data_IF_696039278564
#
_entry.id   IF_696039278564
#
_cell.length_a   1.000
_cell.length_b   1.000
_cell.length_c   1.000
_cell.angle_alpha   90.00
_cell.angle_beta   90.00
_cell.angle_gamma   90.00
#
_symmetry.space_group_name_H-M   'P 1'
#
loop_
_entity.id
_entity.type
_entity.pdbx_description
1 polymer ?
#
# COMPACT_ATOMS: atom_id res chain seq x y z
N UNK A 1 -0.59 -0.80 23.39
CA UNK A 1 -0.77 0.06 22.18
C UNK A 1 0.39 0.62 21.26
N UNK A 2 1.11 0.34 20.51
CA UNK A 2 2.16 0.92 19.85
C UNK A 2 1.55 2.44 19.00
N UNK A 3 1.76 3.83 20.04
CA UNK A 3 1.20 5.07 19.18
C UNK A 3 2.01 5.26 17.31
N UNK A 4 0.80 5.05 16.53
CA UNK A 4 1.54 4.91 15.07
C UNK A 4 1.20 6.72 14.98
N UNK A 5 2.39 6.74 14.04
CA UNK A 5 2.34 8.10 13.91
C UNK A 5 2.17 8.42 12.01
N UNK A 6 0.46 8.54 12.06
CA UNK A 6 0.20 8.72 10.44
C UNK A 6 1.71 9.85 10.15
N UNK A 7 1.75 9.49 8.59
CA UNK A 7 2.63 10.65 7.88
C UNK A 7 1.71 11.79 7.38
N UNK A 8 2.04 12.82 7.51
CA UNK A 8 1.34 14.51 7.05
C UNK A 8 0.64 14.66 6.01
N UNK A 9 1.60 13.36 4.47
CA UNK A 9 0.18 13.55 3.15
C UNK A 9 -0.95 12.21 3.63
N UNK A 10 -0.47 11.25 4.32
CA UNK A 10 -1.46 10.00 4.13
C UNK A 10 -2.59 10.68 5.21
N UNK A 11 -2.16 11.09 6.26
CA UNK A 11 -3.60 11.93 7.14
C UNK A 11 -4.72 12.99 6.18
N UNK A 12 -3.92 13.51 5.18
CA UNK A 12 -4.76 14.80 4.48
C UNK A 12 -5.55 13.87 3.60
N UNK A 13 -4.92 12.53 3.10
CA UNK A 13 -5.63 11.66 2.44
C UNK A 13 -6.83 10.46 2.59
N UNK A 14 -6.79 10.24 4.31
CA UNK A 14 -7.60 9.72 5.43
C UNK A 14 -8.72 11.36 5.48
N UNK A 15 -8.52 12.18 5.81
CA UNK A 15 -9.15 13.66 5.94
C UNK A 15 -10.26 13.58 4.85
N UNK A 16 -9.36 13.09 3.47
CA UNK A 16 -10.75 13.50 2.13
C UNK A 16 -11.04 12.30 2.10
N UNK A 17 -10.63 11.57 1.97
CA UNK A 17 -11.53 10.26 1.33
C UNK A 17 -11.58 8.72 2.26
N UNK A 18 -11.03 9.10 2.92
CA UNK A 18 -11.10 7.85 4.51
C UNK A 18 -11.04 6.31 3.60
N UNK A 19 -9.91 5.93 3.04
CA UNK A 19 -9.93 4.24 2.19
C UNK A 19 -10.68 4.62 1.27
N UNK A 20 -10.94 3.21 1.08
CA UNK A 20 -12.24 2.91 -0.32
C UNK A 20 -11.49 2.29 -1.80
N UNK A 21 -12.25 2.20 -2.52
CA UNK A 21 -11.77 1.63 -3.74
C UNK A 21 -11.39 2.84 -4.57
N UNK A 22 -10.42 2.95 -5.76
CA UNK A 22 -9.88 3.75 -6.62
C UNK A 22 -10.39 3.42 -7.83
N UNK A 23 -10.74 4.19 -8.55
CA UNK A 23 -10.65 4.50 -10.23
C UNK A 23 -9.97 5.37 -11.09
N UNK A 24 -9.04 5.49 -12.18
CA UNK A 24 -8.14 3.94 -12.43
C UNK A 24 -7.93 3.30 -11.05
N UNK A 25 -7.19 1.82 -11.31
CA UNK A 25 -6.95 0.81 -9.76
C UNK A 25 -5.46 0.04 -10.35
N UNK A 26 -4.80 0.25 -11.35
CA UNK A 26 -3.67 -0.91 -11.91
C UNK A 26 -2.57 0.32 -11.57
N UNK A 27 -1.55 -0.46 -11.37
CA UNK A 27 -0.18 0.40 -10.70
C UNK A 27 0.94 -0.79 -11.04
N UNK A 28 2.12 -0.02 -11.68
CA UNK A 28 3.31 -0.88 -12.23
C UNK A 28 3.99 -1.22 -10.89
N UNK A 29 4.34 -2.39 -10.51
CA UNK A 29 5.60 -2.72 -9.62
C UNK A 29 6.90 -2.63 -9.80
N UNK A 30 7.29 -3.47 -10.96
CA UNK A 30 8.49 -2.83 -11.67
C UNK A 30 8.75 -3.45 -13.07
N UNK A 31 9.74 -3.64 -13.78
CA UNK A 31 9.74 -4.32 -15.20
C UNK A 31 9.92 -5.52 -15.04
N UNK A 32 10.38 -6.21 -13.70
CA UNK A 32 10.32 -7.67 -13.56
C UNK A 32 9.53 -8.53 -12.84
N UNK A 33 8.67 -7.42 -12.00
CA UNK A 33 7.27 -7.87 -11.29
C UNK A 33 6.07 -7.61 -12.38
N UNK A 34 6.09 -6.70 -13.08
CA UNK A 34 4.93 -6.54 -13.80
C UNK A 34 4.05 -5.20 -13.55
N UNK A 35 2.88 -5.68 -13.10
CA UNK A 35 1.83 -5.01 -12.62
C UNK A 35 0.91 -5.38 -11.85
N UNK A 36 0.13 -4.36 -10.79
CA UNK A 36 -0.83 -5.43 -10.02
C UNK A 36 -2.15 -4.28 -9.92
N UNK A 37 -3.04 -4.65 -9.15
CA UNK A 37 -4.57 -4.07 -9.09
C UNK A 37 -4.73 -3.54 -7.38
N UNK A 38 -5.00 -2.03 -7.13
CA UNK A 38 -5.27 -1.62 -6.22
C UNK A 38 -6.69 -2.20 -5.71
N UNK A 39 -7.07 -3.11 -4.68
CA UNK A 39 -8.41 -3.88 -3.88
C UNK A 39 -8.92 -2.66 -3.26
N UNK A 40 -8.31 -2.57 -2.68
CA UNK A 40 -9.30 -1.40 -1.52
C UNK A 40 -7.84 -0.82 -0.90
N UNK A 41 -8.00 0.72 -0.04
CA UNK A 41 -7.05 1.27 0.50
C UNK A 41 -8.00 1.21 1.90
N UNK A 42 -7.51 0.85 2.69
CA UNK A 42 -7.85 1.12 4.26
C UNK A 42 -8.17 2.21 4.73
N UNK A 43 -9.47 2.16 5.48
CA UNK A 43 -9.86 3.30 5.95
C UNK A 43 -9.63 3.75 7.56
N UNK A 44 -10.04 4.62 8.24
CA UNK A 44 -10.45 4.50 10.17
C UNK A 44 -11.91 4.89 10.34
N UNK A 45 -12.41 4.17 11.51
CA UNK A 45 -13.31 4.27 11.75
C UNK A 45 -14.22 2.94 12.19
N UNK A 46 -15.47 3.05 12.10
CA UNK A 46 -16.50 1.54 12.24
C UNK A 46 -16.82 0.84 10.41
N UNK A 47 -15.34 0.07 9.91
CA UNK A 47 -15.78 -0.61 8.51
C UNK A 47 -15.05 -1.71 8.73
N UNK A 48 -15.18 -2.49 7.37
CA UNK A 48 -14.86 -4.00 7.11
C UNK A 48 -12.73 -3.49 6.98
N UNK A 49 -12.84 -2.61 6.27
CA UNK A 49 -11.21 -2.61 5.70
C UNK A 49 -10.81 -1.76 6.23
N UNK A 50 -10.98 -1.70 7.72
CA UNK A 50 -10.73 -0.84 8.76
C UNK A 50 -8.29 -1.09 8.94
N UNK A 51 -8.17 0.19 9.02
CA UNK A 51 -6.95 0.03 8.90
C UNK A 51 -5.99 -0.16 9.99
N UNK A 52 -6.64 -0.27 11.55
CA UNK A 52 -5.95 -0.12 12.64
C UNK A 52 -6.10 -2.27 12.67
N UNK A 53 -7.07 -2.66 12.09
CA UNK A 53 -7.29 -4.42 12.20
C UNK A 53 -6.26 -4.98 11.05
N UNK A 54 -5.82 -4.28 10.07
CA UNK A 54 -4.65 -4.81 9.33
C UNK A 54 -3.10 -4.21 9.63
N UNK A 55 -3.30 -3.00 10.35
CA UNK A 55 -1.91 -3.29 10.77
C UNK A 55 -1.96 -4.17 11.98
N UNK A 56 -2.73 -4.91 12.75
CA UNK A 56 -2.99 -5.63 13.67
C UNK A 56 -2.28 -7.13 13.26
N UNK A 57 -3.58 -7.07 11.83
CA UNK A 57 -3.35 -8.74 11.33
C UNK A 57 -1.85 -8.69 10.48
N UNK A 58 -0.89 -7.85 9.83
CA UNK A 58 0.46 -7.60 9.52
C UNK A 58 1.17 -7.13 10.52
N UNK A 59 0.71 -7.21 12.07
CA UNK A 59 2.46 -7.27 12.82
C UNK A 59 3.15 -8.23 12.94
N UNK A 60 4.40 -8.29 13.11
CA UNK A 60 5.33 -8.72 12.56
C UNK A 60 5.59 -9.78 11.30
N UNK A 61 4.81 -8.84 10.49
CA UNK A 61 5.40 -9.59 9.00
C UNK A 61 6.06 -8.82 8.02
N UNK A 62 5.80 -6.86 8.58
CA UNK A 62 6.07 -5.99 8.12
C UNK A 62 7.96 -5.55 8.63
N UNK A 63 8.46 -5.07 7.88
CA UNK A 63 9.42 -4.40 7.94
C UNK A 63 9.02 -3.12 9.31
N UNK A 64 10.17 -3.12 9.86
CA UNK A 64 9.99 -1.67 10.88
C UNK A 64 9.99 -0.23 10.36
N UNK A 65 8.84 0.16 11.15
CA UNK A 65 8.55 1.55 10.20
C UNK A 65 7.55 1.76 8.84
N UNK A 66 7.31 0.07 8.80
CA UNK A 66 5.87 0.45 7.45
C UNK A 66 4.69 -0.16 8.06
N UNK A 67 3.33 0.11 7.54
CA UNK A 67 2.51 0.01 7.88
C UNK A 67 1.71 -0.29 6.32
N UNK A 68 0.80 -1.46 6.70
CA UNK A 68 -0.44 -1.92 5.29
C UNK A 68 -1.21 -0.54 5.88
N UNK A 69 -1.89 -0.31 4.38
CA UNK A 69 -2.41 1.06 3.63
C UNK A 69 -3.70 0.51 3.18
N UNK A 70 -3.60 -0.66 1.88
CA UNK A 70 -4.88 -1.12 1.42
C UNK A 70 -4.00 -2.56 0.90
N UNK A 71 -4.84 -3.30 0.22
CA UNK A 71 -4.10 -5.02 -0.36
C UNK A 71 -4.65 -4.68 -1.88
N UNK A 72 -3.76 -5.91 -2.68
CA UNK A 72 -4.34 -6.53 -3.73
C UNK A 72 -4.97 -7.53 -4.18
N UNK A 73 -5.86 -8.17 -4.63
CA UNK A 73 -6.99 -8.98 -4.53
C UNK A 73 -6.04 -10.76 -4.44
N UNK A 74 -4.83 -10.92 -4.51
CA UNK A 74 -3.51 -11.73 -4.50
C UNK A 74 -3.23 -12.42 -3.13
N UNK A 75 -3.35 -10.61 -1.99
CA UNK A 75 -3.40 -11.09 -0.65
C UNK A 75 -1.80 -10.45 -0.71
N UNK A 76 -1.35 -9.62 -1.20
CA UNK A 76 -0.53 -8.65 -0.87
C UNK A 76 -0.70 -7.24 -0.75
N UNK A 77 0.11 -6.44 -0.51
CA UNK A 77 -0.53 -5.27 0.44
C UNK A 77 0.79 -4.23 -0.14
N UNK A 78 -0.44 -2.63 -0.29
CA UNK A 78 0.51 -1.39 -0.24
C UNK A 78 0.27 -1.41 1.18
N UNK A 79 1.68 -0.86 1.10
CA UNK A 79 2.78 -0.33 2.34
C UNK A 79 3.08 1.33 2.36
N UNK A 80 2.85 1.57 3.69
CA UNK A 80 3.30 3.16 3.70
C UNK A 80 4.38 2.76 4.69
N UNK A 81 5.19 3.35 4.68
CA UNK A 81 7.13 4.02 5.67
C UNK A 81 6.36 5.27 6.53
N UNK A 82 6.41 4.68 7.79
CA UNK A 82 5.91 6.19 9.15
C UNK A 82 7.21 6.57 9.73
N UNK A 83 8.56 6.06 9.20
CA UNK A 83 9.57 6.22 10.12
C UNK A 83 10.67 6.96 9.09
N UNK A 84 11.69 7.47 9.37
CA UNK A 84 12.76 7.54 8.42
C UNK A 84 13.85 5.95 8.30
N UNK A 85 14.06 6.05 7.08
CA UNK A 85 14.53 6.68 5.68
C UNK A 85 13.41 6.61 4.83
N UNK A 86 12.34 5.68 5.25
CA UNK A 86 10.98 5.69 4.55
C UNK A 86 9.90 6.03 4.38
N UNK A 87 9.74 7.61 5.44
CA UNK A 87 8.79 8.74 5.60
C UNK A 87 8.26 8.65 4.25
N UNK A 88 7.33 8.94 4.15
CA UNK A 88 6.16 8.98 3.15
C UNK A 88 5.45 7.86 2.17
N UNK A 89 6.87 7.46 1.54
CA UNK A 89 7.04 6.65 0.73
C UNK A 89 6.72 5.24 0.75
N UNK A 90 5.59 4.73 -0.25
CA UNK A 90 4.99 3.85 -0.46
C UNK A 90 5.48 2.49 -1.24
N UNK A 91 5.33 1.43 -0.86
CA UNK A 91 5.84 0.17 -1.64
C UNK A 91 4.48 -0.89 -1.81
N UNK A 92 4.66 -1.53 -2.07
CA UNK A 92 4.55 -3.18 -2.28
C UNK A 92 5.17 -4.09 -1.70
N UNK A 93 4.56 -5.04 -0.60
CA UNK A 93 4.72 -6.05 -0.34
C UNK A 93 4.18 -7.06 -1.02
N UNK A 94 5.01 -8.15 -1.10
CA UNK A 94 4.95 -9.08 -2.22
C UNK A 94 4.71 -10.43 -0.93
N UNK A 95 3.51 -10.97 -0.77
CA UNK A 95 3.10 -11.92 0.19
C UNK A 95 4.34 -13.47 -0.32
N UNK A 96 4.23 -13.45 -1.77
CA UNK A 96 4.68 -15.34 -2.30
C UNK A 96 6.21 -15.15 -1.94
N UNK A 97 6.77 -13.71 -1.93
CA UNK A 97 8.43 -13.81 -1.54
C UNK A 97 8.29 -13.45 -0.25
N UNK A 98 7.68 -13.71 1.06
CA UNK A 98 8.00 -13.39 2.48
C UNK A 98 9.26 -13.79 2.97
N UNK A 99 10.42 -13.42 3.19
CA UNK A 99 11.07 -13.61 3.91
C UNK A 99 10.81 -14.03 5.54
N UNK A 100 11.82 -15.10 6.12
CA UNK A 100 11.89 -15.56 7.28
C UNK A 100 11.99 -14.20 8.80
N UNK A 101 13.07 -13.47 7.99
CA UNK A 101 13.03 -11.96 8.76
C UNK A 101 12.49 -10.93 8.21
N UNK A 102 11.38 -10.47 9.08
CA UNK A 102 10.36 -8.93 9.07
C UNK A 102 10.68 -7.59 7.85
N UNK A 103 12.67 -7.95 8.66
CA UNK A 103 12.86 -6.56 7.91
C UNK A 103 14.11 -7.00 7.01
N UNK A 104 13.85 -7.92 6.69
CA UNK A 104 14.84 -8.30 5.15
C UNK A 104 13.38 -7.69 3.80
N UNK A 105 14.39 -6.56 3.44
CA UNK A 105 12.75 -6.09 2.37
C UNK A 105 13.27 -6.69 1.06
N UNK A 106 13.71 -7.63 0.71
CA UNK A 106 13.43 -8.64 -0.91
C UNK A 106 12.51 -8.64 -0.83
N UNK A 107 11.07 -8.92 -1.11
CA UNK A 107 9.76 -8.55 -1.43
C UNK A 107 9.19 -7.22 -0.98
N UNK A 108 9.75 -6.23 -0.64
CA UNK A 108 9.60 -4.58 -0.59
C UNK A 108 10.10 -4.35 -2.12
N UNK A 109 9.08 -3.89 -2.67
CA UNK A 109 8.96 -2.68 -4.04
C UNK A 109 8.62 -1.36 -4.11
N UNK A 110 9.69 -0.62 -4.04
CA UNK A 110 9.16 0.34 -4.03
C UNK A 110 8.52 1.26 -5.08
N UNK A 111 7.31 2.08 -4.71
CA UNK A 111 6.21 2.60 -5.99
C UNK A 111 6.13 4.04 -5.89
N UNK A 112 6.39 4.70 -4.97
CA UNK A 112 6.18 5.99 -5.09
C UNK A 112 6.71 6.96 -3.86
N UNK A 113 6.97 8.23 -3.83
CA UNK A 113 7.74 8.75 -2.99
C UNK A 113 6.38 9.60 -1.67
N UNK A 114 4.71 9.48 -2.23
CA UNK A 114 4.09 9.78 -1.76
C UNK A 114 3.05 8.93 -1.97
N UNK A 115 1.70 9.56 -1.29
CA UNK A 115 0.30 8.72 -1.29
C UNK A 115 0.02 9.44 -2.77
N UNK A 116 0.61 10.92 -2.99
CA UNK A 116 -0.17 11.87 -4.10
C UNK A 116 0.11 11.01 -5.24
N UNK A 117 2.05 10.93 -5.48
CA UNK A 117 2.41 10.49 -6.38
C UNK A 117 1.71 9.09 -6.78
N UNK A 118 1.46 8.15 -5.93
CA UNK A 118 0.82 6.75 -5.91
C UNK A 118 0.07 6.85 -6.81
N UNK A 119 -1.40 7.86 -6.24
CA UNK A 119 -2.59 8.32 -6.92
C UNK A 119 -2.91 8.37 -7.98
N UNK A 120 -1.89 9.01 -8.76
CA UNK A 120 -1.46 9.90 -9.59
C UNK A 120 -0.47 8.89 -10.85
N UNK A 121 0.56 7.58 -9.90
CA UNK A 121 0.87 6.72 -11.01
C UNK A 121 -0.40 5.72 -11.14
N UNK A 122 -1.96 5.61 -10.74
CA UNK A 122 -2.31 4.76 -11.16
C UNK A 122 -3.31 4.80 -12.70
N UNK A 123 -3.33 3.67 -13.41
CA UNK A 123 -4.11 3.78 -15.08
C UNK A 123 -4.95 2.94 -14.80
N UNK A 124 -5.76 2.87 -15.76
CA UNK A 124 -7.02 2.05 -16.16
C UNK A 124 -6.25 0.39 -17.50
N UNK A 125 -7.27 -0.10 -17.57
CA UNK A 125 -6.67 -0.81 -18.77
C UNK A 125 -6.78 -0.37 -19.86
N UNK A 126 -5.67 -0.30 -21.05
CA UNK A 126 -5.64 0.12 -22.20
C UNK A 126 -6.75 -0.71 -22.97
N UNK A 127 -7.91 -0.48 -23.31
CA UNK A 127 -8.90 -0.79 -24.22
C UNK A 127 -8.11 -1.27 -25.72
N UNK A 128 -7.78 -2.09 -25.89
CA UNK A 128 -7.15 -2.96 -27.34
C UNK A 128 -8.55 -2.55 -27.83
N UNK A 129 -8.74 -1.18 -28.82
CA UNK A 129 -9.61 -1.60 -29.94
C UNK A 129 -9.04 -2.22 -31.06
N UNK A 130 -9.67 -3.42 -31.13
CA UNK A 130 -9.18 -4.27 -32.31
C UNK A 130 -9.93 -4.49 -33.50
N UNK A 131 -9.45 -4.13 -34.30
CA UNK A 131 -10.11 -3.48 -35.45
C UNK A 131 -10.32 -4.31 -36.33
#
# INVERSE_FOLDING_TARGET
MNIIKLTKLYKKFLLKWNGGKVAPNLFTISDEQGRSVLNVFYGIGNMYDNLADFIDIMDGRLPAGFIPIGDDPAGNAICLGTKQPYYEKIYFWDHEQEPENPDDMSNMYFLANNIDEFLNSLYGEVEQNNS
#
